data_IF_013067857690
#
_entry.id   IF_013067857690
#
_cell.length_a   1.000
_cell.length_b   1.000
_cell.length_c   1.000
_cell.angle_alpha   90.00
_cell.angle_beta   90.00
_cell.angle_gamma   90.00
#
_symmetry.space_group_name_H-M   'P 1'
#
loop_
_entity.id
_entity.type
_entity.pdbx_description
1 polymer ?
#
# COMPACT_ATOMS: atom_id res chain seq x y z
N UNK A 1 -28.17 0.30 -23.88
CA UNK A 1 -27.36 -0.48 -22.74
C UNK A 1 -27.54 -1.71 -22.84
N UNK A 2 -26.29 -2.76 -23.36
CA UNK A 2 -25.65 -2.97 -22.56
C UNK A 2 -23.78 -2.98 -22.61
N UNK A 3 -23.49 -3.53 -21.67
CA UNK A 3 -21.88 -3.35 -21.49
C UNK A 3 -21.02 -3.93 -22.67
N UNK A 4 -20.42 -3.23 -23.20
CA UNK A 4 -19.46 -3.61 -24.30
C UNK A 4 -17.74 -2.91 -24.08
N UNK A 5 -17.24 -4.25 -24.05
CA UNK A 5 -15.71 -4.16 -24.86
C UNK A 5 -14.22 -3.93 -24.13
N UNK A 6 -13.91 -4.55 -23.52
CA UNK A 6 -12.48 -4.98 -23.13
C UNK A 6 -12.49 -5.89 -24.81
N UNK A 7 -11.25 -5.32 -25.39
CA UNK A 7 -10.48 -6.22 -26.21
C UNK A 7 -9.56 -5.94 -26.57
N UNK A 8 -8.47 -6.23 -26.21
CA UNK A 8 -6.86 -6.94 -26.66
C UNK A 8 -5.96 -5.47 -27.43
N UNK A 9 -4.64 -5.45 -27.04
CA UNK A 9 -3.82 -5.63 -28.12
C UNK A 9 -2.21 -6.15 -27.17
N UNK A 10 -2.38 -7.22 -27.44
CA UNK A 10 -1.07 -7.89 -26.92
C UNK A 10 0.06 -7.32 -27.78
N UNK A 11 0.98 -7.32 -27.38
CA UNK A 11 2.03 -7.32 -27.44
C UNK A 11 3.40 -8.77 -27.64
N UNK A 12 3.48 -9.26 -28.94
CA UNK A 12 3.95 -10.61 -28.85
C UNK A 12 5.30 -10.16 -28.82
N UNK A 13 5.95 -10.67 -27.84
CA UNK A 13 7.55 -11.15 -27.73
C UNK A 13 7.52 -12.53 -27.93
N UNK A 14 8.32 -13.14 -29.37
CA UNK A 14 8.27 -14.47 -29.89
C UNK A 14 10.43 -14.55 -29.01
N UNK A 15 10.40 -15.61 -28.09
CA UNK A 15 11.70 -16.10 -27.92
C UNK A 15 12.39 -17.09 -28.77
N UNK A 16 13.41 -16.73 -29.69
CA UNK A 16 13.97 -17.75 -29.68
C UNK A 16 15.13 -18.15 -29.29
N UNK A 17 16.22 -19.46 -29.65
CA UNK A 17 17.06 -19.82 -28.42
C UNK A 17 18.27 -18.69 -28.33
N UNK A 18 18.69 -17.77 -29.53
CA UNK A 18 19.99 -16.92 -29.49
C UNK A 18 19.25 -15.36 -29.85
N UNK A 19 18.95 -14.46 -28.63
CA UNK A 19 18.80 -13.13 -28.61
C UNK A 19 17.65 -12.30 -29.20
N UNK A 20 17.38 -11.66 -29.21
CA UNK A 20 16.35 -10.69 -29.01
C UNK A 20 17.49 -9.42 -30.66
N UNK A 21 16.86 -9.47 -32.09
CA UNK A 21 16.80 -8.91 -33.16
C UNK A 21 15.49 -8.28 -33.80
N UNK A 22 15.39 -6.91 -34.03
CA UNK A 22 14.35 -6.10 -34.69
C UNK A 22 14.71 -6.36 -36.23
N UNK A 23 13.41 -6.83 -36.77
CA UNK A 23 13.21 -6.56 -38.39
C UNK A 23 12.27 -6.02 -38.86
N UNK A 24 12.89 -4.38 -39.64
CA UNK A 24 11.82 -3.82 -40.57
C UNK A 24 11.24 -4.74 -41.66
N UNK A 25 9.28 -4.47 -41.92
CA UNK A 25 9.11 -4.68 -43.03
C UNK A 25 9.62 -3.71 -44.34
N UNK A 26 10.36 -4.03 -45.42
CA UNK A 26 10.30 -3.85 -46.77
C UNK A 26 8.78 -3.17 -47.69
N UNK A 27 9.66 -1.81 -48.09
CA UNK A 27 8.22 -1.47 -49.15
C UNK A 27 8.53 -1.96 -50.14
N UNK A 28 7.38 -2.76 -50.98
CA UNK A 28 7.60 -2.98 -52.62
C UNK A 28 7.33 -2.13 -53.30
N UNK A 29 7.82 -1.71 -54.54
CA UNK A 29 7.56 -1.00 -55.55
C UNK A 29 7.96 -1.61 -56.84
N UNK A 30 7.18 -1.35 -58.19
CA UNK A 30 6.90 -0.14 -58.10
C UNK A 30 5.58 -0.41 -59.26
N UNK A 31 5.07 0.65 -60.14
CA UNK A 31 4.45 0.13 -61.93
C UNK A 31 4.23 1.75 -62.13
N UNK A 32 4.96 2.59 -63.18
CA UNK A 32 4.53 3.47 -64.09
C UNK A 32 3.74 3.01 -65.03
N UNK A 33 3.09 4.09 -65.28
CA UNK A 33 2.92 4.73 -66.93
C UNK A 33 3.05 6.12 -66.93
N UNK A 34 4.48 6.24 -68.43
CA UNK A 34 4.72 7.06 -69.02
C UNK A 34 3.79 7.92 -70.03
N UNK A 35 3.76 9.17 -70.01
CA UNK A 35 3.30 10.00 -71.32
C UNK A 35 3.51 11.50 -71.72
N UNK A 36 3.52 11.81 -73.31
CA UNK A 36 4.37 12.59 -73.27
C UNK A 36 4.00 14.25 -73.62
N UNK A 37 5.13 14.76 -73.04
CA UNK A 37 5.71 16.04 -73.95
C UNK A 37 4.93 17.11 -73.56
N UNK A 38 4.85 18.78 -73.85
CA UNK A 38 6.29 19.43 -74.73
C UNK A 38 6.96 20.56 -73.83
N UNK A 39 8.22 20.94 -74.19
CA UNK A 39 9.53 21.92 -73.82
C UNK A 39 8.32 23.15 -73.73
N UNK A 40 8.53 24.21 -72.67
CA UNK A 40 8.61 25.73 -72.90
C UNK A 40 9.83 25.67 -71.70
N UNK A 41 10.74 27.05 -72.25
CA UNK A 41 11.80 27.34 -71.52
C UNK A 41 11.63 28.40 -70.76
N UNK A 42 13.11 28.37 -69.43
CA UNK A 42 13.20 29.30 -68.91
C UNK A 42 12.87 30.09 -67.78
N UNK A 43 13.19 30.23 -66.76
CA UNK A 43 13.38 31.23 -65.82
C UNK A 43 12.10 31.50 -64.48
N UNK A 44 12.27 30.76 -63.62
CA UNK A 44 12.25 31.62 -62.23
C UNK A 44 13.01 30.30 -60.89
N UNK A 45 14.24 30.95 -60.87
CA UNK A 45 15.23 30.89 -59.83
C UNK A 45 14.97 31.41 -58.85
N UNK A 46 13.92 31.33 -57.72
CA UNK A 46 13.63 32.12 -56.71
C UNK A 46 12.43 32.23 -55.65
N UNK A 47 11.59 30.64 -55.61
CA UNK A 47 10.34 30.70 -54.85
C UNK A 47 10.85 29.73 -53.96
N UNK A 48 11.24 28.69 -54.17
CA UNK A 48 11.21 26.94 -54.05
C UNK A 48 11.90 26.62 -52.89
N UNK A 49 13.50 27.12 -53.10
CA UNK A 49 14.81 27.33 -52.26
C UNK A 49 14.40 28.46 -51.17
N UNK A 50 13.65 28.98 -51.15
CA UNK A 50 13.40 29.90 -49.90
C UNK A 50 12.44 29.50 -48.97
N UNK A 51 11.20 28.63 -49.83
CA UNK A 51 9.82 28.04 -49.00
C UNK A 51 10.72 26.60 -48.64
N UNK A 52 11.55 26.22 -48.80
CA UNK A 52 12.53 24.79 -48.26
C UNK A 52 13.10 25.20 -46.83
N UNK A 53 13.78 26.44 -46.96
CA UNK A 53 14.82 27.27 -45.63
C UNK A 53 13.71 27.83 -44.84
N UNK A 54 12.65 28.66 -45.26
CA UNK A 54 11.42 28.24 -44.57
C UNK A 54 10.77 27.50 -43.97
N UNK A 55 10.52 26.49 -44.83
CA UNK A 55 10.12 25.34 -44.06
C UNK A 55 11.15 24.39 -43.05
N UNK A 56 12.29 24.65 -43.29
CA UNK A 56 13.37 24.00 -42.68
C UNK A 56 13.67 24.34 -41.48
N UNK A 57 13.59 25.72 -41.51
CA UNK A 57 13.19 26.98 -39.80
C UNK A 57 12.18 26.97 -39.28
N UNK A 58 10.84 27.02 -40.10
CA UNK A 58 9.80 26.57 -38.93
C UNK A 58 9.63 25.14 -38.59
N UNK A 59 10.20 24.35 -39.38
CA UNK A 59 10.22 22.77 -39.03
C UNK A 59 11.70 22.69 -37.83
N UNK A 60 12.36 23.41 -37.88
CA UNK A 60 13.55 23.49 -36.95
C UNK A 60 13.43 23.94 -36.06
N UNK A 61 12.24 24.65 -35.73
CA UNK A 61 12.03 25.39 -34.39
C UNK A 61 11.46 24.84 -33.37
N UNK A 62 10.74 23.94 -33.89
CA UNK A 62 9.70 23.02 -32.63
C UNK A 62 9.88 21.28 -32.14
N UNK A 63 10.94 21.70 -31.58
CA UNK A 63 11.45 20.42 -30.00
C UNK A 63 10.81 22.02 -29.10
N UNK A 64 9.59 22.34 -29.45
CA UNK A 64 8.97 23.37 -28.31
C UNK A 64 9.52 22.57 -27.25
N UNK A 65 10.75 22.47 -26.14
CA UNK A 65 11.23 22.66 -24.74
C UNK A 65 9.63 23.76 -24.58
N UNK A 66 8.91 23.31 -23.61
CA UNK A 66 8.34 24.52 -23.04
C UNK A 66 9.53 25.14 -22.23
N UNK A 67 8.95 26.58 -22.24
CA UNK A 67 9.55 27.56 -21.26
C UNK A 67 9.97 27.20 -19.72
N UNK A 68 10.85 27.22 -19.65
CA UNK A 68 11.12 26.64 -17.94
C UNK A 68 10.57 26.48 -16.94
N UNK A 69 9.92 28.11 -16.53
CA UNK A 69 9.01 28.57 -16.09
C UNK A 69 7.72 27.34 -16.47
N UNK A 70 6.90 27.53 -17.37
CA UNK A 70 5.91 26.80 -17.84
C UNK A 70 6.08 25.08 -17.19
N UNK A 71 7.44 24.59 -17.40
CA UNK A 71 7.37 23.45 -17.00
C UNK A 71 7.59 22.77 -15.77
N UNK A 72 8.40 24.38 -15.17
CA UNK A 72 8.39 24.31 -13.43
C UNK A 72 6.86 24.43 -12.99
N UNK A 73 6.06 25.49 -13.17
CA UNK A 73 4.74 25.60 -12.96
C UNK A 73 3.60 24.19 -12.92
N UNK A 74 3.64 23.39 -14.32
CA UNK A 74 3.37 22.03 -14.37
C UNK A 74 3.48 21.26 -13.11
N UNK A 75 5.54 21.36 -12.91
CA UNK A 75 5.94 20.23 -11.88
C UNK A 75 5.15 20.68 -10.40
N UNK A 76 4.81 22.33 -10.02
CA UNK A 76 4.19 22.04 -9.06
C UNK A 76 3.40 22.01 -8.94
N UNK A 77 1.88 22.10 -10.10
CA UNK A 77 0.51 21.49 -9.66
C UNK A 77 0.41 20.42 -9.37
N UNK A 78 1.29 19.43 -9.91
CA UNK A 78 1.28 17.59 -9.80
C UNK A 78 2.28 18.20 -8.59
N UNK A 79 2.89 18.53 -7.79
CA UNK A 79 2.52 18.34 -6.15
C UNK A 79 1.84 18.45 -5.19
N UNK A 80 1.04 19.50 -6.09
CA UNK A 80 0.20 20.21 -4.80
C UNK A 80 -1.07 19.21 -5.62
N UNK A 81 -1.33 18.71 -6.23
CA UNK A 81 -2.02 17.19 -6.66
C UNK A 81 -1.79 15.92 -5.67
N UNK A 82 -0.88 16.20 -5.66
CA UNK A 82 0.04 14.92 -4.85
C UNK A 82 -0.31 14.99 -3.19
N UNK A 83 -0.34 16.94 -3.11
CA UNK A 83 -0.17 16.40 -1.48
C UNK A 83 -1.46 16.33 -1.25
N UNK A 84 -2.46 16.94 -2.25
CA UNK A 84 -4.32 16.57 -1.84
C UNK A 84 -5.01 15.23 -1.99
N UNK A 85 -4.18 14.22 -2.79
CA UNK A 85 -4.18 12.89 -2.89
C UNK A 85 -3.76 12.40 -1.66
N UNK A 86 -2.41 12.57 -0.98
CA UNK A 86 -2.39 11.74 0.10
C UNK A 86 -3.10 12.16 1.05
N UNK A 87 -3.69 13.24 1.42
CA UNK A 87 -4.77 13.48 2.53
C UNK A 87 -5.58 12.91 2.54
N UNK A 88 -5.95 12.48 0.90
CA UNK A 88 -7.20 11.76 1.29
C UNK A 88 -6.61 10.02 1.09
N UNK A 89 -5.42 9.60 0.88
CA UNK A 89 -4.98 8.38 1.38
C UNK A 89 -4.92 8.36 3.02
N UNK A 90 -4.51 9.36 3.26
CA UNK A 90 -4.66 9.53 4.91
C UNK A 90 -6.33 9.21 5.36
N UNK A 91 -7.07 9.69 5.00
CA UNK A 91 -8.70 9.49 5.25
C UNK A 91 -8.95 7.96 5.15
N UNK A 92 -8.55 7.56 3.83
CA UNK A 92 -9.30 6.44 3.76
C UNK A 92 -8.44 5.10 4.22
N UNK A 93 -6.96 5.45 4.63
CA UNK A 93 -6.20 4.97 5.93
C UNK A 93 -6.79 4.77 7.22
N UNK A 94 -7.18 5.79 7.93
CA UNK A 94 -7.52 5.91 8.67
C UNK A 94 -9.08 5.38 9.15
N UNK A 95 -10.32 5.32 8.12
CA UNK A 95 -11.16 4.84 7.90
C UNK A 95 -11.21 2.80 8.49
N UNK A 96 -10.01 2.57 7.54
CA UNK A 96 -9.96 1.41 7.81
C UNK A 96 -9.19 0.94 9.07
N UNK A 97 -8.94 1.71 9.42
CA UNK A 97 -8.35 1.23 10.99
C UNK A 97 -9.93 0.19 11.58
N UNK A 98 -10.86 0.81 11.36
CA UNK A 98 -11.69 0.64 12.48
C UNK A 98 -11.96 -1.17 11.91
N UNK A 99 -11.71 -1.61 10.37
CA UNK A 99 -11.79 -3.07 9.68
C UNK A 99 -11.07 -3.90 10.46
N UNK A 100 -9.74 -3.42 10.48
CA UNK A 100 -8.19 -4.12 11.11
C UNK A 100 -8.26 -4.47 12.65
N UNK A 101 -9.20 -3.20 13.52
CA UNK A 101 -9.47 -3.47 14.96
C UNK A 101 -10.10 -4.75 15.18
N UNK A 102 -11.54 -5.10 14.37
CA UNK A 102 -12.35 -5.95 13.87
C UNK A 102 -11.77 -7.40 14.00
N UNK A 103 -10.98 -7.00 12.41
CA UNK A 103 -10.23 -8.13 12.03
C UNK A 103 -9.19 -8.53 13.25
N UNK A 104 -8.40 -8.08 14.16
CA UNK A 104 -7.44 -7.89 14.89
C UNK A 104 -8.02 -8.95 16.41
N UNK A 105 -9.33 -8.29 16.70
CA UNK A 105 -10.32 -8.92 17.49
C UNK A 105 -10.45 -10.66 17.21
N UNK A 106 -11.34 -10.45 16.17
CA UNK A 106 -11.70 -11.71 15.30
C UNK A 106 -10.65 -12.84 15.97
N UNK A 107 -9.39 -12.81 15.27
CA UNK A 107 -8.27 -13.70 15.04
C UNK A 107 -7.68 -14.05 16.47
N UNK A 108 -7.76 -13.16 17.60
CA UNK A 108 -7.65 -13.61 18.31
C UNK A 108 -8.86 -14.54 19.13
N UNK A 109 -10.07 -14.25 19.15
CA UNK A 109 -10.83 -14.99 19.58
C UNK A 109 -10.89 -16.72 19.02
N UNK A 110 -10.29 -16.86 17.70
CA UNK A 110 -10.55 -17.53 16.90
C UNK A 110 -9.15 -18.74 17.52
N UNK A 111 -7.91 -17.84 17.89
CA UNK A 111 -6.89 -18.51 18.73
C UNK A 111 -7.09 -19.00 20.07
N UNK A 112 -8.04 -18.25 21.11
CA UNK A 112 -8.57 -18.40 22.18
C UNK A 112 -9.32 -19.99 21.92
N UNK A 113 -10.25 -19.48 20.70
CA UNK A 113 -11.61 -21.21 20.89
C UNK A 113 -10.38 -22.10 20.46
N UNK A 114 -9.69 -22.43 19.33
CA UNK A 114 -8.15 -23.20 19.04
C UNK A 114 -7.73 -24.25 20.28
N UNK A 115 -7.38 -22.94 21.13
CA UNK A 115 -6.93 -23.17 22.89
C UNK A 115 -7.56 -24.23 23.48
N UNK A 116 -9.04 -23.65 23.73
CA UNK A 116 -10.31 -24.36 24.61
C UNK A 116 -10.34 -25.45 23.99
N UNK A 117 -10.06 -25.87 22.59
CA UNK A 117 -10.44 -27.07 22.16
C UNK A 117 -9.56 -28.28 22.31
N UNK A 118 -8.25 -27.55 22.14
CA UNK A 118 -6.92 -28.01 22.45
C UNK A 118 -6.96 -28.42 23.65
N UNK A 119 -7.33 -28.18 24.94
CA UNK A 119 -7.17 -28.32 26.13
C UNK A 119 -8.34 -29.14 26.44
N UNK A 120 -9.78 -29.11 25.80
CA UNK A 120 -10.62 -29.94 25.97
C UNK A 120 -10.33 -31.01 25.56
N UNK A 121 -9.48 -31.59 24.50
CA UNK A 121 -8.85 -32.94 24.07
C UNK A 121 -7.75 -33.05 24.59
N UNK A 122 -6.83 -32.67 26.19
CA UNK A 122 -5.84 -32.71 26.46
C UNK A 122 -6.96 -33.61 27.63
N UNK A 123 -7.92 -33.14 28.19
CA UNK A 123 -8.44 -33.64 29.38
C UNK A 123 -8.90 -34.75 28.85
N UNK A 124 -9.87 -34.78 28.03
CA UNK A 124 -10.58 -36.15 27.24
C UNK A 124 -9.60 -37.37 26.86
N UNK A 125 -7.89 -37.12 27.18
CA UNK A 125 -6.85 -37.96 27.19
C UNK A 125 -6.68 -38.26 28.33
N UNK A 126 -6.53 -37.81 29.08
CA UNK A 126 -6.04 -37.66 30.76
C UNK A 126 -7.43 -38.94 31.41
N UNK A 127 -8.51 -38.31 31.19
CA UNK A 127 -9.80 -39.02 31.72
C UNK A 127 -10.11 -40.83 31.13
N UNK A 128 -9.60 -40.80 30.23
CA UNK A 128 -9.54 -42.19 29.21
C UNK A 128 -7.84 -43.05 29.74
N UNK A 129 -8.19 -43.69 31.36
CA UNK A 129 -7.71 -44.55 31.63
C UNK A 129 -6.38 -45.90 30.61
N UNK A 130 -7.07 -45.93 29.36
CA UNK A 130 -6.13 -47.00 28.12
C UNK A 130 -4.70 -46.18 27.45
N UNK A 131 -4.82 -45.16 28.39
CA UNK A 131 -3.82 -43.91 27.74
C UNK A 131 -1.95 -44.71 28.37
N UNK A 132 -2.41 -45.92 29.08
CA UNK A 132 -0.40 -46.69 29.33
C UNK A 132 0.16 -47.09 28.45
N UNK A 133 -0.08 -46.78 27.01
CA UNK A 133 0.56 -47.05 25.98
C UNK A 133 1.60 -46.06 25.83
N UNK A 134 1.17 -44.56 26.01
CA UNK A 134 1.06 -43.65 25.03
C UNK A 134 2.28 -42.99 26.12
N UNK A 135 3.19 -43.04 26.36
CA UNK A 135 3.75 -42.03 27.38
C UNK A 135 4.62 -40.85 25.83
N UNK A 136 4.97 -41.45 24.52
CA UNK A 136 5.30 -40.44 23.36
C UNK A 136 4.27 -39.42 23.26
N UNK A 137 3.55 -39.81 23.33
CA UNK A 137 2.44 -39.06 22.80
C UNK A 137 1.79 -37.51 23.81
N UNK A 138 2.03 -38.15 25.29
CA UNK A 138 1.71 -37.55 26.32
C UNK A 138 3.41 -36.39 26.77
N UNK A 139 4.56 -36.95 26.45
CA UNK A 139 5.78 -35.80 25.98
C UNK A 139 5.30 -34.88 25.04
N UNK A 140 4.98 -35.23 24.34
CA UNK A 140 4.55 -34.32 22.98
C UNK A 140 4.04 -33.37 23.25
N UNK A 141 2.56 -34.05 23.81
CA UNK A 141 1.65 -33.16 24.32
C UNK A 141 2.06 -31.51 25.15
N UNK A 142 2.94 -32.27 26.48
CA UNK A 142 3.26 -30.86 27.20
C UNK A 142 4.62 -30.48 26.60
N UNK A 143 5.15 -31.07 25.62
CA UNK A 143 6.02 -29.55 24.56
C UNK A 143 5.32 -28.92 23.91
N UNK A 144 4.04 -29.44 23.63
CA UNK A 144 3.52 -28.18 22.31
C UNK A 144 2.69 -28.01 23.33
N UNK A 145 2.58 -28.09 24.61
CA UNK A 145 2.16 -26.72 25.75
C UNK A 145 3.25 -25.81 26.31
N UNK A 146 4.00 -26.00 26.35
CA UNK A 146 5.28 -25.41 27.28
C UNK A 146 5.70 -24.18 26.08
N UNK A 147 5.36 -24.72 24.72
CA UNK A 147 5.49 -23.98 23.61
C UNK A 147 5.08 -22.91 23.70
N UNK A 148 3.36 -23.41 23.61
CA UNK A 148 2.65 -22.37 23.67
C UNK A 148 2.68 -21.54 24.46
N UNK A 149 2.70 -21.97 25.82
CA UNK A 149 2.92 -20.88 26.91
C UNK A 149 4.33 -20.50 27.18
N UNK A 150 5.73 -20.79 26.49
CA UNK A 150 6.81 -19.64 26.18
C UNK A 150 6.39 -18.51 25.39
N UNK A 151 5.77 -18.52 24.04
CA UNK A 151 5.11 -17.73 23.04
C UNK A 151 4.51 -16.50 23.12
N UNK A 152 4.86 -15.82 24.59
CA UNK A 152 4.19 -14.64 24.70
C UNK A 152 3.61 -13.48 23.70
N UNK A 153 4.43 -13.39 22.67
CA UNK A 153 3.58 -12.77 21.76
C UNK A 153 2.70 -13.31 20.92
N UNK A 154 2.37 -14.84 20.97
CA UNK A 154 1.20 -15.22 19.99
C UNK A 154 -0.02 -15.31 20.83
N UNK A 155 -0.26 -14.97 22.47
CA UNK A 155 -0.81 -14.72 22.97
C UNK A 155 -2.45 -13.73 22.49
N UNK A 156 -3.63 -14.06 22.59
CA UNK A 156 -4.43 -13.07 22.45
C UNK A 156 -4.35 -11.99 22.29
N UNK A 157 -4.33 -11.64 23.77
CA UNK A 157 -4.63 -10.14 24.59
C UNK A 157 -3.29 -9.55 24.21
N UNK A 158 -1.89 -10.11 23.75
CA UNK A 158 -0.88 -9.08 23.56
C UNK A 158 -1.20 -8.73 22.23
N UNK A 159 -1.89 -9.49 21.20
CA UNK A 159 -1.77 -8.97 19.58
C UNK A 159 -2.97 -8.05 19.59
N UNK A 160 -4.23 -7.94 20.82
CA UNK A 160 -5.22 -6.74 20.23
C UNK A 160 -4.64 -6.17 21.14
N UNK A 161 -3.59 -6.02 22.25
CA UNK A 161 -3.85 -4.48 22.95
C UNK A 161 -2.55 -4.12 22.18
N UNK A 162 -1.11 -4.66 21.86
CA UNK A 162 -0.41 -3.63 20.83
C UNK A 162 -0.76 -2.88 19.87
N UNK A 163 -1.89 -3.94 19.02
CA UNK A 163 -2.45 -2.97 18.00
C UNK A 163 -3.24 -2.28 18.55
N UNK A 164 -3.71 -1.74 19.59
CA UNK A 164 -5.20 -0.77 19.56
C UNK A 164 -4.30 0.34 20.27
N UNK A 165 -3.13 0.09 21.27
CA UNK A 165 -2.09 0.94 21.76
C UNK A 165 -1.49 1.72 20.44
N UNK A 166 -0.89 1.20 19.30
CA UNK A 166 -0.37 1.71 18.36
C UNK A 166 -1.10 2.21 17.62
N UNK A 167 -2.48 1.77 17.46
CA UNK A 167 -3.63 2.34 16.19
C UNK A 167 -3.99 3.80 16.74
N UNK A 168 -4.73 3.52 18.61
CA UNK A 168 -4.76 5.17 19.16
C UNK A 168 -3.47 5.90 19.61
N UNK A 169 -2.38 5.79 19.14
CA UNK A 169 -1.39 6.79 19.05
C UNK A 169 -1.50 7.09 17.68
N UNK A 170 -1.67 6.52 16.90
CA UNK A 170 -1.42 7.19 15.68
C UNK A 170 -3.01 8.05 15.28
N UNK A 171 -3.69 7.53 15.61
CA UNK A 171 -4.92 8.96 15.52
C UNK A 171 -5.09 9.41 16.71
N UNK A 172 -3.81 10.06 17.35
CA UNK A 172 -4.01 10.63 17.96
C UNK A 172 -3.33 12.11 17.84
N UNK A 173 -2.78 11.94 16.89
CA UNK A 173 -1.42 13.05 16.06
C UNK A 173 -1.79 13.46 14.59
N UNK A 174 -3.14 13.31 14.13
CA UNK A 174 -3.16 13.57 12.86
C UNK A 174 -2.87 14.98 12.15
N UNK A 175 -2.36 16.05 12.58
CA UNK A 175 -2.00 17.09 12.69
C UNK A 175 -0.79 16.91 12.69
N UNK A 176 0.29 16.03 13.12
CA UNK A 176 1.91 16.08 12.65
C UNK A 176 1.86 15.35 11.55
N UNK A 177 1.03 14.01 11.09
CA UNK A 177 1.16 13.56 10.13
C UNK A 177 0.72 14.28 8.91
N UNK A 178 0.04 15.38 8.76
CA UNK A 178 -0.95 16.17 7.67
C UNK A 178 0.81 17.36 7.33
N UNK A 179 1.45 17.79 8.34
CA UNK A 179 2.00 18.70 8.70
C UNK A 179 3.65 17.76 8.02
N UNK A 180 3.69 16.36 8.36
CA UNK A 180 4.78 15.47 7.60
C UNK A 180 4.94 15.53 6.03
N UNK A 181 3.52 14.95 6.01
CA UNK A 181 3.19 15.13 4.29
C UNK A 181 3.46 16.37 3.83
N UNK A 182 3.01 17.84 4.05
CA UNK A 182 3.27 18.61 3.10
C UNK A 182 4.73 19.12 3.87
N UNK A 183 5.75 18.75 4.74
CA UNK A 183 6.69 19.11 4.87
C UNK A 183 7.94 17.92 2.95
N UNK A 184 7.07 16.96 3.06
CA UNK A 184 7.98 16.01 2.12
C UNK A 184 7.49 16.78 0.87
N UNK A 185 6.26 17.20 0.59
CA UNK A 185 5.92 18.24 -0.51
C UNK A 185 7.14 19.32 -0.75
N UNK A 186 7.07 20.09 0.24
CA UNK A 186 8.22 21.30 -0.12
C UNK A 186 9.48 20.74 -0.55
N UNK A 187 9.76 19.28 0.10
CA UNK A 187 11.38 19.41 0.04
C UNK A 187 11.50 18.75 -1.45
N UNK A 188 10.15 18.02 -2.03
CA UNK A 188 10.07 17.69 -3.32
C UNK A 188 10.20 18.92 -4.05
N UNK A 189 9.76 20.22 -3.64
CA UNK A 189 9.14 21.33 -4.55
C UNK A 189 11.10 22.23 -4.83
N UNK A 190 11.59 21.68 -3.45
CA UNK A 190 13.05 22.69 -3.48
C UNK A 190 14.13 21.52 -4.57
N UNK A 191 13.81 20.41 -4.70
CA UNK A 191 14.61 19.70 -5.72
C UNK A 191 14.14 19.89 -6.97
N UNK A 192 12.68 20.64 -7.26
CA UNK A 192 12.29 20.63 -8.71
C UNK A 192 12.85 22.42 -9.09
N UNK A 193 12.95 22.92 -8.07
CA UNK A 193 13.15 24.80 -8.23
C UNK A 193 14.74 25.16 -7.92
N UNK A 194 15.38 24.33 -6.94
CA UNK A 194 16.66 24.92 -6.40
C UNK A 194 16.29 25.33 -5.03
N UNK A 195 17.40 25.61 -4.22
CA UNK A 195 17.35 26.01 -2.81
C UNK A 195 16.97 27.34 -3.04
N UNK A 196 17.71 28.04 -3.53
CA UNK A 196 18.12 29.72 -3.50
C UNK A 196 16.83 30.80 -4.86
N UNK A 197 15.52 30.26 -4.74
CA UNK A 197 14.70 30.70 -5.48
C UNK A 197 13.82 31.31 -4.58
N UNK A 198 14.09 32.31 -3.40
CA UNK A 198 13.48 32.56 -2.04
C UNK A 198 12.54 34.26 -2.64
N UNK A 199 12.72 34.72 -3.88
CA UNK A 199 11.56 35.75 -4.13
C UNK A 199 10.63 35.10 -5.10
N UNK A 200 10.56 33.89 -5.65
CA UNK A 200 9.80 34.04 -6.65
C UNK A 200 8.20 34.07 -6.76
N UNK A 201 7.30 34.51 -7.18
CA UNK A 201 6.21 34.75 -6.60
C UNK A 201 5.26 33.40 -7.05
N UNK A 202 5.92 32.36 -7.89
CA UNK A 202 5.74 31.05 -7.94
C UNK A 202 5.62 30.30 -6.51
N UNK A 203 6.81 30.09 -6.32
CA UNK A 203 6.71 30.17 -4.55
C UNK A 203 5.77 30.23 -3.83
N UNK A 204 5.62 31.61 -3.85
CA UNK A 204 4.33 32.26 -2.55
C UNK A 204 2.74 31.88 -3.18
N UNK A 205 2.58 31.06 -4.54
CA UNK A 205 1.53 30.59 -4.86
C UNK A 205 1.34 29.70 -4.63
N UNK A 206 2.36 28.14 -4.36
CA UNK A 206 2.39 27.84 -4.25
C UNK A 206 1.93 27.29 -2.81
N UNK A 207 2.86 27.90 -1.70
CA UNK A 207 2.69 27.48 -0.39
C UNK A 207 1.60 27.78 0.21
N UNK A 208 0.67 29.24 -0.67
CA UNK A 208 -0.64 29.47 -0.53
C UNK A 208 -1.23 28.62 -0.71
N UNK A 209 -1.32 27.68 -1.82
CA UNK A 209 -2.04 26.23 -1.96
C UNK A 209 -1.91 25.38 -1.13
N UNK A 210 -0.55 25.10 -0.73
CA UNK A 210 -0.65 24.22 0.39
C UNK A 210 -1.48 24.61 1.57
N UNK A 211 -1.00 25.72 2.05
CA UNK A 211 -1.79 26.05 3.16
C UNK A 211 -3.33 26.17 3.55
N UNK A 212 -3.63 26.58 2.06
CA UNK A 212 -5.22 26.01 1.69
C UNK A 212 -5.82 24.97 2.00
N UNK A 213 -5.16 23.89 1.20
CA UNK A 213 -5.69 22.53 1.74
C UNK A 213 -5.45 21.68 2.94
N UNK A 214 -4.08 22.40 2.98
CA UNK A 214 -4.37 22.11 5.12
C UNK A 214 -5.73 22.94 5.87
N UNK A 215 -5.63 23.86 5.86
CA UNK A 215 -6.88 24.58 6.47
C UNK A 215 -8.33 23.99 6.22
N UNK A 216 -8.45 23.56 4.57
CA UNK A 216 -9.57 23.12 4.51
C UNK A 216 -9.86 21.45 4.66
N UNK A 217 -8.76 20.77 4.82
CA UNK A 217 -8.80 19.23 5.12
C UNK A 217 -8.72 19.09 6.15
N UNK A 218 -7.51 19.47 7.24
CA UNK A 218 -7.07 19.58 8.58
C UNK A 218 -8.04 19.24 9.75
N UNK A 219 -9.60 19.88 9.51
CA UNK A 219 -10.71 19.77 10.32
C UNK A 219 -11.41 18.45 9.93
N UNK A 220 -11.73 17.94 8.96
CA UNK A 220 -12.39 16.61 8.22
C UNK A 220 -11.22 15.44 8.62
N UNK A 221 -9.97 15.44 8.64
CA UNK A 221 -9.20 14.71 8.53
C UNK A 221 -8.87 14.47 10.71
N UNK A 222 -9.05 15.48 11.20
CA UNK A 222 -8.74 15.28 12.75
C UNK A 222 -10.46 15.07 13.64
N UNK A 223 -11.35 15.29 12.79
CA UNK A 223 -12.70 14.35 13.34
C UNK A 223 -12.48 13.28 12.80
N UNK A 224 -12.43 12.66 11.55
CA UNK A 224 -12.51 11.35 11.52
C UNK A 224 -11.63 10.53 12.65
N UNK A 225 -10.42 11.03 12.01
CA UNK A 225 -9.25 10.37 13.20
C UNK A 225 -9.88 10.13 15.00
N UNK A 226 -10.72 11.01 15.17
CA UNK A 226 -11.31 10.85 16.80
C UNK A 226 -12.85 10.04 16.52
N UNK A 227 -13.86 9.96 15.90
CA UNK A 227 -14.28 9.48 15.48
C UNK A 227 -13.91 7.46 15.70
N UNK A 228 -13.09 7.52 14.11
CA UNK A 228 -12.58 6.14 14.36
C UNK A 228 -11.37 5.86 15.66
N UNK A 229 -11.28 6.76 16.23
CA UNK A 229 -10.96 6.10 17.63
C UNK A 229 -11.73 5.89 18.96
N UNK A 230 -12.89 6.48 18.40
CA UNK A 230 -13.82 6.01 19.48
C UNK A 230 -14.58 5.24 19.59
N UNK A 231 -14.51 4.64 18.25
CA UNK A 231 -15.23 3.18 17.87
C UNK A 231 -14.42 2.05 18.00
N UNK A 232 -13.06 2.05 17.72
CA UNK A 232 -11.80 1.30 17.96
C UNK A 232 -12.05 0.93 20.14
N UNK A 233 -11.90 2.12 20.27
CA UNK A 233 -11.44 2.25 21.96
C UNK A 233 -13.51 1.27 22.24
N UNK A 234 -14.40 1.70 21.61
CA UNK A 234 -15.79 0.60 22.00
C UNK A 234 -15.71 -0.64 21.41
N UNK A 235 -14.59 -1.09 20.49
CA UNK A 235 -14.38 -2.31 19.97
C UNK A 235 -13.14 -3.15 21.03
N UNK A 236 -12.35 -2.24 21.69
CA UNK A 236 -11.50 -2.92 23.04
C UNK A 236 -12.08 -3.30 24.07
N UNK A 237 -13.23 -2.28 24.22
CA UNK A 237 -13.96 -2.36 25.85
C UNK A 237 -14.79 -3.64 25.38
N UNK A 238 -15.22 -4.05 24.30
CA UNK A 238 -16.39 -4.74 24.46
C UNK A 238 -15.44 -6.65 24.11
N UNK A 239 -14.06 -6.64 23.52
CA UNK A 239 -13.77 -7.55 23.16
C UNK A 239 -12.40 -7.88 24.37
N UNK A 240 -11.49 -6.93 24.72
CA UNK A 240 -10.20 -6.84 25.80
C UNK A 240 -10.52 -7.53 26.73
N UNK A 241 -11.80 -7.27 27.28
CA UNK A 241 -12.09 -7.68 28.56
C UNK A 241 -12.54 -9.18 28.80
N UNK A 242 -13.49 -9.91 27.69
CA UNK A 242 -13.54 -11.25 27.80
C UNK A 242 -12.37 -11.67 27.02
N UNK A 243 -11.55 -11.28 26.36
CA UNK A 243 -10.49 -12.06 25.73
C UNK A 243 -9.89 -12.03 26.40
N UNK A 244 -8.93 -11.39 27.24
CA UNK A 244 -8.30 -11.16 28.19
C UNK A 244 -8.42 -11.96 29.76
N UNK A 245 -9.81 -12.14 30.19
CA UNK A 245 -10.31 -13.06 31.12
C UNK A 245 -10.39 -14.86 30.45
N UNK A 246 -10.57 -14.98 29.36
CA UNK A 246 -10.80 -16.09 29.02
C UNK A 246 -9.17 -16.82 28.55
N UNK A 247 -8.28 -15.66 28.10
CA UNK A 247 -7.15 -15.79 27.74
C UNK A 247 -6.20 -15.93 28.98
N UNK A 248 -6.36 -15.90 30.05
CA UNK A 248 -6.02 -16.02 31.31
C UNK A 248 -6.57 -17.46 32.12
N UNK A 249 -7.53 -17.57 31.86
CA UNK A 249 -8.10 -18.66 32.46
C UNK A 249 -7.63 -19.51 31.87
N UNK A 250 -7.47 -20.14 30.30
CA UNK A 250 -6.77 -20.93 29.40
C UNK A 250 -5.67 -21.35 29.41
N UNK A 251 -4.65 -20.17 29.90
CA UNK A 251 -3.46 -20.30 30.25
C UNK A 251 -3.26 -21.15 31.67
N UNK A 252 -3.78 -20.86 32.55
CA UNK A 252 -3.99 -21.40 34.15
C UNK A 252 -4.48 -22.71 33.87
N UNK A 253 -5.37 -23.56 33.02
CA UNK A 253 -5.77 -24.94 32.45
C UNK A 253 -4.45 -25.29 32.05
N UNK A 254 -3.97 -24.95 31.16
CA UNK A 254 -2.76 -25.31 30.43
C UNK A 254 -2.13 -25.53 31.18
N UNK A 255 -1.67 -24.67 32.29
CA UNK A 255 -0.22 -25.22 33.10
C UNK A 255 -0.68 -26.25 34.06
N UNK A 256 -1.82 -26.32 34.52
CA UNK A 256 -2.16 -26.96 35.53
C UNK A 256 -2.32 -28.58 34.44
N UNK A 257 -2.58 -28.71 33.04
CA UNK A 257 -2.63 -29.50 32.41
C UNK A 257 -1.11 -30.71 32.53
N UNK A 258 -0.32 -29.65 32.37
CA UNK A 258 1.30 -29.52 32.50
C UNK A 258 1.46 -30.47 33.60
N UNK A 259 0.95 -30.22 34.91
CA UNK A 259 1.21 -30.85 36.30
C UNK A 259 0.71 -31.90 36.55
N UNK A 260 -0.45 -32.07 35.84
CA UNK A 260 -1.02 -33.40 35.28
C UNK A 260 -0.15 -34.41 34.41
N UNK A 261 0.10 -33.77 33.41
CA UNK A 261 1.01 -34.78 33.17
C UNK A 261 1.96 -35.46 33.44
N UNK A 262 2.65 -34.06 33.74
CA UNK A 262 4.44 -34.59 34.67
C UNK A 262 4.56 -35.60 35.93
N UNK A 263 2.64 -35.30 36.82
CA UNK A 263 2.90 -36.58 37.51
C UNK A 263 2.18 -37.74 37.26
N UNK A 264 1.15 -37.66 35.71
CA UNK A 264 1.50 -39.33 35.50
C UNK A 264 2.15 -39.69 35.01
N UNK A 265 3.24 -38.73 34.50
CA UNK A 265 4.39 -40.19 33.76
C UNK A 265 5.53 -40.31 34.72
N UNK A 266 5.41 -39.62 36.09
CA UNK A 266 6.08 -39.82 37.30
C UNK A 266 5.57 -41.36 37.85
N UNK A 267 4.25 -41.57 38.05
CA UNK A 267 3.48 -42.65 38.21
C UNK A 267 3.86 -43.87 37.47
N UNK A 268 3.86 -43.20 36.31
CA UNK A 268 4.13 -44.89 34.78
C UNK A 268 5.11 -45.14 35.09
N UNK A 269 6.58 -44.66 36.09
CA UNK A 269 7.83 -45.44 35.76
C UNK A 269 7.87 -46.24 37.20
#
# INVERSE_FOLDING_TARGET
MPISNLSNISQQYIKTEHGWTTTEPILSNPEKPKSKAPKIARAIISAGAAAAVFAYAVYGIKKLTLPEEVKNKKKLEKLVNTFKQNLEELKVSTEKFETYANETAFEAEQKLFRRQEKIKYIKNLLANKKVKDKKKKLINLQKDIEKELADTQNYPTYKITTFYDSTVSTLSTPKSSIQQRKQNIVDQMKKVLGENNAKNPVYDDFFKKLDKIETEQEPSVFELSAEVKKRIEEIRKKDVSTIEQADFESRQELYRLILELQNYMSKAN
#
